data_IF_622297579440
#
_entry.id   IF_622297579440
#
_cell.length_a   1.000
_cell.length_b   1.000
_cell.length_c   1.000
_cell.angle_alpha   90.00
_cell.angle_beta   90.00
_cell.angle_gamma   90.00
#
_symmetry.space_group_name_H-M   'P 1'
#
loop_
_entity.id
_entity.type
_entity.pdbx_description
1 polymer ?
#
# COMPACT_ATOMS: atom_id res chain seq x y z
N UNK A 1 -11.89 13.54 -6.83
CA UNK A 1 -10.78 13.86 -7.77
C UNK A 1 -9.60 12.73 -7.84
N UNK A 2 -9.28 11.96 -8.94
CA UNK A 2 -8.07 11.74 -8.67
C UNK A 2 -6.88 12.09 -8.90
N UNK A 3 -5.67 12.48 -7.94
CA UNK A 3 -4.82 13.26 -7.63
C UNK A 3 -4.12 12.87 -9.16
N UNK A 4 -3.83 13.88 -10.04
CA UNK A 4 -2.67 13.88 -11.66
C UNK A 4 -1.72 13.50 -10.90
N UNK A 5 -1.07 12.01 -11.35
CA UNK A 5 0.18 11.74 -11.48
C UNK A 5 1.32 12.75 -11.36
N UNK A 6 1.90 12.95 -11.02
CA UNK A 6 3.31 14.03 -11.09
C UNK A 6 4.48 13.07 -10.84
N UNK A 7 5.20 12.73 -12.32
CA UNK A 7 6.18 12.63 -12.13
C UNK A 7 7.44 13.56 -11.83
N UNK A 8 7.58 13.87 -10.21
CA UNK A 8 8.54 14.32 -9.24
C UNK A 8 9.84 13.48 -8.76
N UNK A 9 10.79 14.58 -8.78
CA UNK A 9 12.32 14.09 -8.32
C UNK A 9 12.10 12.56 -7.11
N UNK A 10 11.13 13.24 -6.80
CA UNK A 10 11.41 11.59 -5.10
C UNK A 10 10.59 10.41 -5.94
N UNK A 11 9.46 10.76 -6.63
CA UNK A 11 9.15 9.21 -7.51
C UNK A 11 10.56 8.49 -8.61
N UNK A 12 11.15 9.45 -8.99
CA UNK A 12 12.12 9.14 -10.22
C UNK A 12 12.91 8.41 -9.17
N UNK A 13 13.68 8.99 -7.87
CA UNK A 13 14.53 8.66 -6.86
C UNK A 13 14.10 7.20 -6.22
N UNK A 14 13.13 7.24 -5.88
CA UNK A 14 12.48 6.02 -5.23
C UNK A 14 12.61 4.73 -6.69
N UNK A 15 12.01 4.88 -7.39
CA UNK A 15 11.89 4.34 -9.47
C UNK A 15 13.19 3.62 -9.18
N UNK A 16 14.38 4.64 -8.99
CA UNK A 16 15.61 4.32 -9.85
C UNK A 16 16.48 3.28 -8.47
N UNK A 17 15.97 3.79 -6.95
CA UNK A 17 16.40 2.71 -5.83
C UNK A 17 15.69 1.47 -6.11
N UNK A 18 14.36 1.00 -5.97
CA UNK A 18 13.87 0.19 -6.12
C UNK A 18 14.37 -0.70 -7.53
N UNK A 19 14.53 -0.04 -8.54
CA UNK A 19 15.59 -1.13 -9.81
C UNK A 19 16.67 -0.98 -9.79
N UNK A 20 17.79 -0.99 -8.99
CA UNK A 20 18.59 -1.22 -8.28
C UNK A 20 18.98 -2.35 -7.64
N UNK A 21 18.08 -2.47 -6.51
CA UNK A 21 17.90 -3.14 -5.76
C UNK A 21 17.21 -4.35 -6.38
N UNK A 22 16.54 -4.47 -7.24
CA UNK A 22 16.08 -5.63 -8.34
C UNK A 22 17.42 -6.11 -9.39
N UNK A 23 18.06 -5.39 -9.63
CA UNK A 23 19.35 -5.77 -10.38
C UNK A 23 20.26 -6.46 -9.37
N UNK A 24 20.73 -5.94 -7.83
CA UNK A 24 21.52 -6.47 -6.85
C UNK A 24 20.92 -8.32 -6.25
N UNK A 25 19.53 -8.42 -6.59
CA UNK A 25 18.52 -9.40 -5.93
C UNK A 25 18.55 -10.38 -7.61
N UNK A 26 18.72 -10.00 -8.54
CA UNK A 26 18.84 -10.78 -9.86
C UNK A 26 20.66 -11.43 -9.44
N UNK A 27 21.38 -10.81 -9.09
CA UNK A 27 23.43 -11.72 -9.29
C UNK A 27 22.62 -12.76 -8.58
N UNK A 28 21.95 -12.75 -7.64
CA UNK A 28 21.56 -14.11 -6.74
C UNK A 28 21.05 -15.45 -7.34
N UNK A 29 21.37 -16.01 -8.43
CA UNK A 29 20.37 -17.08 -9.01
C UNK A 29 20.90 -18.26 -8.78
N UNK A 30 20.13 -18.82 -8.02
CA UNK A 30 19.89 -20.46 -7.54
C UNK A 30 19.66 -21.41 -8.60
N UNK A 31 20.61 -22.02 -9.03
CA UNK A 31 20.00 -23.26 -9.81
C UNK A 31 19.87 -24.19 -8.92
N UNK A 32 18.44 -24.68 -9.41
CA UNK A 32 17.75 -25.88 -8.92
C UNK A 32 17.93 -27.15 -9.09
N UNK A 33 18.85 -28.40 -8.81
CA UNK A 33 18.58 -29.51 -9.36
C UNK A 33 17.80 -30.00 -9.77
N UNK A 34 16.28 -29.90 -9.65
CA UNK A 34 15.40 -30.74 -9.82
C UNK A 34 14.52 -30.09 -10.78
N UNK A 35 15.06 -28.85 -11.30
CA UNK A 35 14.46 -28.24 -13.07
C UNK A 35 15.83 -27.72 -13.56
N UNK A 36 15.89 -27.71 -15.28
CA UNK A 36 16.47 -27.51 -16.28
C UNK A 36 17.63 -26.34 -16.03
N UNK A 37 18.87 -26.67 -15.79
CA UNK A 37 20.43 -25.47 -15.60
C UNK A 37 19.68 -24.46 -16.14
N UNK A 38 19.29 -23.93 -17.11
CA UNK A 38 18.58 -22.80 -17.76
C UNK A 38 17.48 -22.27 -16.54
N UNK A 39 16.57 -22.37 -15.73
CA UNK A 39 16.12 -22.07 -14.90
C UNK A 39 16.51 -22.01 -13.56
N UNK A 40 16.34 -20.78 -13.07
CA UNK A 40 17.58 -20.22 -12.14
C UNK A 40 16.39 -19.52 -11.25
N UNK A 41 16.48 -19.75 -9.65
CA UNK A 41 15.70 -19.12 -9.24
C UNK A 41 15.74 -18.05 -8.39
N UNK A 42 15.44 -16.41 -8.49
CA UNK A 42 16.05 -15.40 -8.20
C UNK A 42 14.84 -14.78 -7.18
N UNK A 43 15.03 -13.39 -6.52
CA UNK A 43 13.95 -12.78 -5.74
C UNK A 43 14.00 -11.70 -6.36
N UNK A 44 14.59 -11.12 -7.68
CA UNK A 44 14.54 -9.85 -7.86
C UNK A 44 13.09 -9.10 -8.35
N UNK A 45 12.18 -9.93 -8.49
CA UNK A 45 10.65 -9.22 -8.20
C UNK A 45 9.89 -8.64 -7.08
N UNK A 46 10.79 -9.04 -5.55
CA UNK A 46 10.45 -9.01 -4.53
C UNK A 46 10.54 -6.81 -4.68
N UNK A 47 11.79 -6.20 -5.17
CA UNK A 47 11.40 -4.50 -4.57
C UNK A 47 10.24 -4.44 -5.87
N UNK A 48 10.01 -4.82 -6.77
CA UNK A 48 9.43 -4.39 -8.15
C UNK A 48 7.66 -4.45 -7.38
N UNK A 49 7.26 -5.51 -6.79
CA UNK A 49 5.67 -5.87 -6.17
C UNK A 49 5.70 -4.57 -5.12
N UNK A 50 6.87 -4.55 -3.92
CA UNK A 50 6.92 -3.33 -3.20
C UNK A 50 6.65 -1.89 -3.68
N UNK A 51 7.40 -1.37 -4.72
CA UNK A 51 7.25 -0.44 -5.29
C UNK A 51 5.57 -0.03 -5.77
N UNK A 52 5.31 -1.04 -6.31
CA UNK A 52 4.06 -1.34 -6.93
C UNK A 52 2.51 -1.39 -5.86
N UNK A 53 2.89 -1.68 -4.66
CA UNK A 53 2.05 -1.54 -3.60
C UNK A 53 1.95 -0.25 -2.87
N UNK A 54 3.52 0.68 -2.74
CA UNK A 54 3.52 1.80 -1.89
C UNK A 54 3.68 2.61 -2.93
N UNK A 55 3.89 2.88 -4.28
CA UNK A 55 3.55 4.09 -5.86
C UNK A 55 2.96 3.86 -6.42
N UNK A 56 1.97 2.84 -6.47
CA UNK A 56 1.20 2.38 -6.98
C UNK A 56 1.72 1.18 -8.50
N UNK A 57 0.77 0.88 -9.50
CA UNK A 57 1.02 -0.08 -10.08
C UNK A 57 1.59 0.32 -11.20
N UNK A 58 1.85 1.68 -11.88
CA UNK A 58 2.88 2.23 -13.10
C UNK A 58 4.04 2.06 -12.22
N UNK A 59 4.92 2.45 -11.18
CA UNK A 59 5.69 2.55 -10.64
C UNK A 59 6.43 0.88 -10.43
N UNK A 60 5.26 -0.05 -10.10
CA UNK A 60 6.30 -1.60 -10.09
C UNK A 60 6.35 -1.96 -11.48
N UNK A 61 5.47 -1.22 -12.67
CA UNK A 61 5.77 -1.33 -14.12
C UNK A 61 6.87 -1.12 -14.50
N UNK A 62 7.12 0.20 -14.10
CA UNK A 62 8.25 0.96 -14.50
C UNK A 62 9.69 0.60 -13.61
N UNK A 63 9.62 -0.12 -12.47
CA UNK A 63 11.38 -0.88 -12.04
C UNK A 63 10.96 -2.14 -12.95
N UNK A 64 10.54 -2.80 -13.06
CA UNK A 64 10.00 -4.26 -14.02
C UNK A 64 11.12 -3.88 -15.55
N UNK A 65 10.61 -2.36 -16.24
CA UNK A 65 11.22 -2.28 -17.41
C UNK A 65 13.20 -1.77 -16.63
N UNK A 66 13.04 -0.97 -15.97
CA UNK A 66 14.47 -0.70 -15.48
C UNK A 66 15.54 -1.62 -14.86
N UNK A 67 14.54 -3.26 -14.72
CA UNK A 67 15.07 -3.98 -14.00
C UNK A 67 15.34 -4.72 -15.15
N UNK A 68 14.71 -4.93 -16.51
CA UNK A 68 14.82 -5.31 -17.71
C UNK A 68 16.45 -5.01 -18.15
N UNK A 69 15.86 -4.06 -18.00
CA UNK A 69 17.65 -2.97 -18.75
C UNK A 69 18.70 -3.54 -18.30
N UNK A 70 18.72 -3.27 -17.19
CA UNK A 70 19.87 -3.39 -15.87
C UNK A 70 20.48 -4.68 -16.18
N UNK A 71 19.20 -5.81 -15.99
CA UNK A 71 20.07 -7.62 -16.59
C UNK A 71 20.36 -7.70 -17.57
N UNK A 72 20.40 -7.01 -18.49
CA UNK A 72 20.99 -7.06 -20.21
C UNK A 72 22.48 -6.17 -19.74
N UNK A 73 22.73 -5.21 -19.18
CA UNK A 73 23.69 -4.75 -18.74
C UNK A 73 24.51 -5.56 -18.58
N UNK A 74 24.39 -6.36 -17.89
CA UNK A 74 25.33 -7.43 -16.29
C UNK A 74 25.67 -8.25 -17.26
N UNK A 75 25.51 -8.75 -18.60
CA UNK A 75 25.64 -9.46 -19.44
C UNK A 75 24.38 -11.01 -19.77
N UNK A 76 24.43 -11.89 -20.91
CA UNK A 76 23.23 -12.42 -20.64
C UNK A 76 23.86 -13.96 -20.89
N UNK A 77 23.68 -15.21 -20.16
CA UNK A 77 24.07 -16.84 -20.25
C UNK A 77 23.26 -17.00 -21.25
N UNK A 78 21.93 -16.86 -21.67
CA UNK A 78 20.74 -17.33 -22.21
C UNK A 78 20.27 -16.50 -23.85
N UNK A 79 21.60 -15.99 -24.03
CA UNK A 79 21.34 -15.05 -25.42
C UNK A 79 19.99 -13.83 -25.46
N UNK A 80 19.81 -13.41 -24.13
CA UNK A 80 18.79 -12.56 -23.61
C UNK A 80 17.64 -13.14 -23.27
N UNK A 81 16.69 -14.20 -23.81
CA UNK A 81 16.27 -14.95 -23.83
C UNK A 81 15.45 -15.21 -22.61
N UNK A 82 16.51 -15.76 -21.36
CA UNK A 82 15.93 -15.53 -20.09
C UNK A 82 15.55 -14.27 -19.84
N UNK A 83 16.27 -12.61 -20.02
CA UNK A 83 15.89 -11.61 -19.60
C UNK A 83 15.02 -11.30 -20.26
N UNK A 84 14.71 -11.40 -20.90
CA UNK A 84 12.83 -11.50 -21.81
C UNK A 84 12.07 -12.22 -21.27
N UNK A 85 12.08 -13.25 -20.71
CA UNK A 85 11.17 -14.76 -19.98
C UNK A 85 11.11 -13.65 -18.41
N UNK A 86 12.02 -13.34 -17.76
CA UNK A 86 12.04 -12.68 -16.27
C UNK A 86 11.49 -11.36 -16.65
N UNK A 87 11.39 -10.60 -17.47
CA UNK A 87 10.65 -9.30 -17.75
C UNK A 87 9.09 -9.49 -17.42
N UNK A 88 8.58 -10.27 -18.44
CA UNK A 88 7.62 -11.07 -19.19
C UNK A 88 6.78 -11.05 -18.01
N UNK A 89 7.20 -11.98 -17.09
CA UNK A 89 6.52 -12.74 -15.80
C UNK A 89 6.86 -12.07 -15.01
N UNK A 90 7.82 -10.87 -14.69
CA UNK A 90 7.88 -9.81 -13.58
C UNK A 90 6.84 -8.64 -13.64
N UNK A 91 6.47 -8.38 -15.01
CA UNK A 91 5.41 -7.96 -15.36
C UNK A 91 4.18 -8.30 -14.63
N UNK A 92 3.39 -9.38 -15.52
CA UNK A 92 2.60 -10.54 -15.15
C UNK A 92 2.17 -10.61 -13.92
N UNK A 93 3.25 -10.67 -12.96
CA UNK A 93 3.37 -10.85 -11.62
C UNK A 93 2.84 -9.60 -10.44
N UNK A 94 3.80 -8.39 -10.98
CA UNK A 94 3.76 -7.32 -10.35
C UNK A 94 2.43 -6.80 -10.59
N UNK A 95 1.96 -6.23 -11.99
CA UNK A 95 0.96 -5.44 -12.32
C UNK A 95 -0.32 -5.46 -11.88
N UNK A 96 -0.82 -6.84 -11.78
CA UNK A 96 -1.99 -7.88 -11.54
C UNK A 96 -2.30 -7.58 -9.85
N UNK A 97 -0.87 -7.74 -9.15
CA UNK A 97 -0.94 -7.59 -7.83
C UNK A 97 -1.37 -6.20 -7.73
N UNK A 98 -0.92 -5.72 -8.25
CA UNK A 98 -0.52 -4.37 -7.71
C UNK A 98 -2.01 -3.35 -7.93
N UNK A 99 -2.51 -3.51 -8.59
CA UNK A 99 -3.90 -3.16 -9.30
C UNK A 99 -4.67 -3.49 -8.18
N UNK A 100 -4.80 -4.74 -7.91
CA UNK A 100 -6.21 -5.25 -7.07
C UNK A 100 -5.42 -4.46 -5.31
N UNK A 101 -3.93 -4.51 -5.39
CA UNK A 101 -3.83 -3.92 -3.74
C UNK A 101 -4.42 -2.53 -3.85
N UNK A 102 -4.20 -1.61 -5.29
CA UNK A 102 -4.35 -0.72 -5.40
C UNK A 102 -5.69 -0.12 -4.72
N UNK A 103 -6.69 -1.19 -5.24
CA UNK A 103 -8.34 -0.88 -4.43
C UNK A 103 -8.39 -1.41 -3.30
N UNK A 104 -7.81 -2.09 -3.02
CA UNK A 104 -8.00 -2.49 -1.28
C UNK A 104 -6.83 -2.62 -0.64
N UNK A 105 -6.15 -1.68 0.07
CA UNK A 105 -5.15 -1.65 0.89
C UNK A 105 -4.95 -1.61 2.16
N UNK A 106 -5.66 -3.50 2.23
CA UNK A 106 -5.40 -3.77 3.44
C UNK A 106 -4.10 -5.00 2.65
N UNK A 107 -4.01 -6.21 3.99
CA UNK A 107 -3.09 -7.37 4.22
C UNK A 107 -4.18 -8.04 3.32
N UNK A 108 -5.57 -8.13 3.71
CA UNK A 108 -6.05 -9.23 2.79
C UNK A 108 -5.71 -9.23 1.60
N UNK A 109 -5.90 -7.75 1.02
CA UNK A 109 -5.77 -7.05 -0.63
C UNK A 109 -4.32 -7.41 -1.16
N UNK A 110 -3.41 -7.40 -0.01
CA UNK A 110 -1.73 -7.71 -0.07
C UNK A 110 -1.77 -9.12 -0.97
N UNK A 111 -2.79 -9.92 0.02
CA UNK A 111 -2.61 -11.15 0.09
C UNK A 111 -3.22 -11.71 -1.51
N UNK A 112 -3.91 -11.03 -1.91
CA UNK A 112 -5.30 -11.37 -2.53
C UNK A 112 -4.60 -11.22 -4.12
N UNK A 113 -4.01 -9.77 -4.35
CA UNK A 113 -3.12 -9.78 -5.05
C UNK A 113 -1.70 -10.30 -5.97
N UNK A 114 -1.37 -10.78 -4.34
CA UNK A 114 -0.11 -11.73 -4.65
C UNK A 114 -0.61 -13.11 -5.62
N UNK A 115 -1.10 -13.60 -4.67
CA UNK A 115 -2.30 -15.15 -5.49
C UNK A 115 -2.60 -14.44 -6.93
N UNK A 116 -3.71 -14.05 -6.77
CA UNK A 116 -4.18 -13.54 -8.46
C UNK A 116 -2.77 -13.53 -9.32
N UNK A 117 -2.08 -12.04 -8.67
CA UNK A 117 -0.79 -11.88 -10.05
C UNK A 117 0.06 -13.19 -9.86
N UNK A 118 0.33 -13.96 -9.10
CA UNK A 118 1.23 -15.48 -9.04
C UNK A 118 0.58 -15.91 -10.29
N UNK A 119 -0.70 -16.35 -10.05
CA UNK A 119 -1.69 -16.77 -11.22
C UNK A 119 -1.28 -16.32 -12.20
N UNK A 120 -1.49 -15.53 -12.43
CA UNK A 120 -1.36 -14.58 -13.90
C UNK A 120 0.29 -14.67 -14.48
N UNK A 121 1.05 -14.61 -13.52
CA UNK A 121 2.83 -14.79 -14.07
C UNK A 121 2.79 -16.24 -14.47
N UNK A 122 2.30 -17.01 -13.52
CA UNK A 122 2.30 -19.14 -14.47
C UNK A 122 1.69 -19.01 -15.25
N UNK A 123 0.36 -18.49 -15.55
CA UNK A 123 0.27 -18.79 -16.45
C UNK A 123 0.56 -17.92 -18.07
N UNK A 124 1.13 -16.91 -17.91
CA UNK A 124 1.71 -16.41 -18.84
C UNK A 124 2.98 -17.02 -19.65
N UNK A 125 3.60 -17.34 -18.02
CA UNK A 125 4.89 -18.17 -18.00
C UNK A 125 4.82 -19.12 -19.36
N UNK A 126 3.92 -20.26 -19.11
CA UNK A 126 3.36 -21.26 -19.51
C UNK A 126 3.28 -21.30 -21.24
N UNK A 127 2.18 -19.61 -21.53
CA UNK A 127 2.34 -19.57 -22.85
C UNK A 127 2.86 -18.54 -23.41
N UNK A 128 4.21 -18.17 -22.73
CA UNK A 128 4.91 -17.47 -23.95
C UNK A 128 6.20 -18.56 -24.09
N UNK A 129 6.32 -19.35 -23.06
CA UNK A 129 7.25 -20.74 -23.01
C UNK A 129 6.78 -21.77 -24.13
N UNK A 130 5.46 -21.71 -24.27
CA UNK A 130 5.11 -23.03 -25.35
C UNK A 130 4.76 -22.15 -26.70
N UNK A 131 4.75 -20.89 -26.94
CA UNK A 131 4.86 -20.05 -28.32
C UNK A 131 5.81 -19.89 -28.51
N UNK A 132 6.49 -18.70 -27.66
CA UNK A 132 7.94 -17.84 -28.33
C UNK A 132 9.34 -18.15 -27.60
N UNK A 133 9.12 -18.46 -26.44
CA UNK A 133 10.59 -18.69 -25.57
C UNK A 133 11.49 -19.91 -26.23
N UNK A 134 10.80 -20.99 -25.70
CA UNK A 134 11.97 -22.35 -26.42
C UNK A 134 11.85 -21.81 -27.65
N UNK A 135 11.61 -21.68 -28.56
CA UNK A 135 11.86 -21.73 -30.62
C UNK A 135 13.03 -20.50 -30.17
N UNK A 136 12.79 -19.21 -29.88
CA UNK A 136 14.07 -18.27 -29.64
C UNK A 136 14.92 -18.87 -28.87
N UNK A 137 14.80 -19.44 -27.97
CA UNK A 137 16.01 -20.14 -27.21
C UNK A 137 16.92 -21.20 -27.92
N UNK A 138 15.76 -22.32 -28.79
CA UNK A 138 16.25 -23.22 -29.81
C UNK A 138 17.33 -22.71 -31.05
N UNK A 139 16.94 -21.15 -31.45
CA UNK A 139 16.98 -20.31 -32.28
C UNK A 139 18.82 -19.67 -32.07
N UNK A 140 19.13 -19.09 -30.76
CA UNK A 140 19.96 -18.01 -30.41
C UNK A 140 20.84 -18.88 -29.60
N UNK A 141 20.52 -19.94 -28.64
CA UNK A 141 21.23 -20.22 -27.94
C UNK A 141 21.88 -21.58 -28.17
N UNK A 142 20.97 -22.47 -29.00
CA UNK A 142 21.63 -23.98 -29.57
C UNK A 142 21.86 -23.87 -30.90
N UNK A 143 22.16 -23.16 -31.68
CA UNK A 143 22.62 -22.94 -33.21
C UNK A 143 21.09 -23.76 -33.95
N UNK A 144 19.53 -23.56 -33.47
CA UNK A 144 18.56 -24.06 -34.28
C UNK A 144 18.34 -25.69 -33.63
N UNK A 145 19.61 -26.31 -32.73
CA UNK A 145 19.25 -27.60 -32.40
C UNK A 145 18.59 -27.85 -31.50
N UNK A 146 17.21 -28.52 -31.68
CA UNK A 146 16.43 -28.67 -30.76
C UNK A 146 16.64 -29.94 -29.47
N UNK A 147 16.93 -31.27 -30.18
CA UNK A 147 17.47 -31.87 -29.27
C UNK A 147 18.60 -31.79 -28.22
N UNK A 148 19.21 -30.94 -28.19
CA UNK A 148 20.03 -30.04 -27.48
C UNK A 148 19.15 -29.67 -25.94
N UNK A 149 18.73 -29.11 -26.12
CA UNK A 149 17.33 -28.96 -25.02
C UNK A 149 16.62 -29.90 -24.69
N UNK A 150 15.73 -30.79 -25.48
CA UNK A 150 15.68 -31.83 -25.15
C UNK A 150 16.44 -32.71 -24.56
N UNK A 151 18.02 -33.04 -24.92
CA UNK A 151 18.82 -33.44 -23.75
C UNK A 151 19.34 -32.81 -22.54
N UNK A 152 19.13 -31.81 -22.24
CA UNK A 152 19.00 -31.23 -20.72
C UNK A 152 18.30 -31.28 -19.88
N UNK A 153 16.48 -31.39 -20.58
CA UNK A 153 15.78 -32.30 -20.04
C UNK A 153 15.84 -33.46 -19.58
N UNK A 154 16.04 -34.52 -20.46
CA UNK A 154 15.91 -35.98 -20.55
C UNK A 154 17.00 -35.94 -19.19
N UNK A 155 17.76 -35.45 -18.88
CA UNK A 155 19.00 -35.59 -17.53
C UNK A 155 17.53 -35.86 -16.28
N UNK A 156 16.69 -35.15 -16.01
CA UNK A 156 15.83 -35.19 -15.11
C UNK A 156 14.68 -35.77 -15.11
N UNK A 157 14.13 -35.56 -16.58
CA UNK A 157 12.35 -36.19 -17.14
C UNK A 157 13.24 -37.43 -18.00
N UNK A 158 13.06 -38.73 -17.65
CA UNK A 158 13.90 -39.70 -18.80
C UNK A 158 12.69 -39.53 -19.48
N UNK A 159 11.61 -39.88 -19.73
CA UNK A 159 10.49 -40.19 -20.70
C UNK A 159 10.39 -38.57 -21.70
N UNK A 160 10.74 -37.57 -21.38
CA UNK A 160 10.81 -36.76 -22.43
C UNK A 160 11.70 -36.89 -23.78
N UNK A 161 11.16 -36.17 -24.92
CA UNK A 161 11.35 -36.63 -26.25
C UNK A 161 11.09 -35.82 -26.97
N UNK A 162 10.93 -35.31 -28.26
CA UNK A 162 10.72 -34.01 -29.30
C UNK A 162 9.45 -33.97 -29.44
N UNK A 163 9.00 -35.50 -29.32
CA UNK A 163 7.17 -35.21 -29.48
C UNK A 163 6.75 -34.88 -28.21
N UNK A 164 7.00 -34.87 -27.23
CA UNK A 164 6.32 -35.24 -25.58
C UNK A 164 6.65 -33.80 -25.28
N UNK A 165 7.89 -33.11 -25.66
CA UNK A 165 8.91 -31.83 -25.17
C UNK A 165 7.99 -30.87 -24.38
N UNK A 166 7.03 -30.41 -25.14
CA UNK A 166 6.26 -29.11 -24.12
C UNK A 166 5.34 -29.55 -23.39
N UNK A 167 4.72 -30.94 -23.57
CA UNK A 167 4.01 -31.38 -22.25
C UNK A 167 4.28 -31.73 -21.52
N UNK A 168 5.73 -32.18 -20.95
CA UNK A 168 6.46 -32.24 -20.37
C UNK A 168 7.17 -31.17 -19.61
N UNK A 169 7.68 -30.65 -20.43
CA UNK A 169 8.35 -29.40 -20.19
C UNK A 169 7.42 -28.43 -19.44
N UNK A 170 6.32 -28.29 -19.56
CA UNK A 170 5.12 -27.49 -18.89
C UNK A 170 4.69 -27.72 -17.88
N UNK A 171 5.09 -29.20 -17.66
CA UNK A 171 3.38 -29.53 -16.31
C UNK A 171 4.81 -29.93 -15.29
N UNK A 172 6.01 -30.23 -15.54
CA UNK A 172 6.90 -30.78 -14.72
C UNK A 172 8.08 -29.82 -14.40
N UNK A 173 8.30 -29.00 -15.11
CA UNK A 173 9.33 -28.08 -15.02
C UNK A 173 9.04 -26.52 -15.20
N UNK A 174 8.09 -25.81 -16.07
CA UNK A 174 7.57 -24.51 -15.87
C UNK A 174 6.42 -24.25 -15.05
N UNK A 175 5.44 -25.03 -15.08
CA UNK A 175 4.16 -24.60 -13.83
C UNK A 175 4.98 -24.74 -12.57
N UNK A 176 5.83 -26.04 -12.23
CA UNK A 176 6.48 -26.29 -10.85
C UNK A 176 7.55 -25.17 -10.78
N UNK A 177 8.24 -24.21 -11.39
CA UNK A 177 9.60 -23.45 -11.35
C UNK A 177 8.58 -22.30 -10.87
N UNK A 178 7.83 -21.57 -11.70
CA UNK A 178 7.04 -20.40 -11.74
C UNK A 178 6.12 -20.73 -10.10
N UNK A 179 5.75 -21.67 -9.80
CA UNK A 179 4.93 -21.69 -8.72
C UNK A 179 5.64 -21.37 -7.63
N UNK A 180 6.64 -21.91 -7.63
CA UNK A 180 7.91 -22.04 -7.15
C UNK A 180 8.38 -20.77 -6.55
N UNK A 181 8.91 -20.11 -7.54
CA UNK A 181 8.90 -18.68 -7.47
C UNK A 181 8.28 -17.41 -6.94
N UNK A 182 7.05 -17.63 -7.51
CA UNK A 182 5.86 -16.67 -7.02
C UNK A 182 5.57 -16.91 -5.54
N UNK A 183 5.72 -18.29 -4.85
CA UNK A 183 5.47 -18.48 -3.63
C UNK A 183 6.55 -18.12 -2.90
N UNK A 184 7.63 -18.11 -3.14
CA UNK A 184 8.76 -17.23 -2.56
C UNK A 184 9.14 -16.58 -2.58
N UNK A 185 8.78 -15.68 -3.74
CA UNK A 185 8.84 -14.00 -3.56
C UNK A 185 7.59 -13.27 -3.28
N UNK A 186 6.05 -14.44 -3.17
CA UNK A 186 5.27 -13.80 -2.77
C UNK A 186 5.33 -13.50 -1.24
N UNK A 187 5.77 -14.70 -0.47
CA UNK A 187 6.25 -14.95 1.13
C UNK A 187 6.95 -14.27 1.39
N UNK A 188 7.92 -13.54 0.86
CA UNK A 188 9.07 -12.68 1.57
C UNK A 188 8.27 -11.29 1.12
N UNK A 189 7.60 -11.05 0.23
CA UNK A 189 6.76 -9.75 0.13
C UNK A 189 5.84 -9.27 1.12
N UNK A 190 5.65 -10.53 1.52
CA UNK A 190 4.14 -10.03 2.53
C UNK A 190 5.21 -10.09 3.80
N UNK A 191 6.15 -10.88 4.18
CA UNK A 191 6.82 -10.84 5.33
C UNK A 191 7.43 -8.99 5.44
N UNK A 192 7.87 -8.78 4.46
CA UNK A 192 8.67 -7.09 4.39
C UNK A 192 7.83 -6.26 4.47
N UNK A 193 7.01 -6.40 3.51
CA UNK A 193 6.13 -5.01 3.15
C UNK A 193 5.38 -4.72 4.32
N UNK A 194 4.75 -5.32 5.23
CA UNK A 194 4.21 -3.89 6.30
C UNK A 194 4.96 -3.34 7.05
N UNK A 195 6.42 -3.68 7.50
CA UNK A 195 7.43 -3.10 8.05
C UNK A 195 7.81 -1.92 6.53
N UNK A 196 8.32 -2.30 5.80
CA UNK A 196 8.52 -1.63 4.58
C UNK A 196 7.72 -0.37 3.93
N UNK A 197 6.80 -0.79 4.07
CA UNK A 197 5.22 0.27 4.02
C UNK A 197 5.27 1.49 4.71
N UNK A 198 5.20 1.48 6.48
CA UNK A 198 5.11 2.42 6.91
C UNK A 198 6.71 2.94 7.14
N UNK A 199 7.82 3.08 6.46
CA UNK A 199 9.24 3.46 6.11
C UNK A 199 8.90 4.33 4.80
N UNK A 200 8.40 3.76 4.21
CA UNK A 200 8.18 4.18 2.62
C UNK A 200 7.04 5.52 2.88
N UNK A 201 6.14 4.85 3.13
CA UNK A 201 4.83 6.08 3.46
C UNK A 201 5.70 7.32 3.93
N UNK A 202 6.44 7.17 5.17
CA UNK A 202 6.90 8.18 6.22
C UNK A 202 8.07 9.31 4.94
N UNK A 203 8.76 8.15 3.97
CA UNK A 203 10.24 9.15 3.59
C UNK A 203 9.48 9.53 1.95
N UNK A 204 8.32 8.64 1.50
CA UNK A 204 7.82 8.79 0.09
C UNK A 204 6.80 9.81 0.02
N UNK A 205 5.76 9.68 0.25
CA UNK A 205 4.57 10.66 0.90
C UNK A 205 4.84 12.17 1.56
N UNK A 206 6.28 11.70 2.04
CA UNK A 206 6.52 12.63 3.25
C UNK A 206 6.16 11.80 4.63
N UNK A 207 7.01 12.02 5.47
CA UNK A 207 5.47 12.18 7.01
C UNK A 207 5.01 13.16 6.30
N UNK A 208 3.54 13.53 5.92
CA UNK A 208 2.77 14.55 5.60
C UNK A 208 3.88 15.06 6.65
N UNK A 209 4.46 15.89 6.61
CA UNK A 209 4.47 17.18 7.76
C UNK A 209 3.35 17.69 7.80
N UNK A 210 3.05 16.96 9.00
CA UNK A 210 1.94 17.67 9.67
C UNK A 210 2.07 18.73 9.72
N UNK A 211 2.04 19.79 8.90
CA UNK A 211 1.69 21.42 9.15
C UNK A 211 1.15 21.40 9.91
N UNK A 212 0.89 20.39 11.39
CA UNK A 212 0.26 20.44 12.14
C UNK A 212 1.12 22.24 13.18
N UNK A 213 0.00 23.26 13.62
CA UNK A 213 0.28 24.43 14.40
C UNK A 213 0.82 24.02 15.61
N UNK A 214 2.16 24.34 15.69
CA UNK A 214 2.63 23.99 16.93
C UNK A 214 1.84 25.12 18.28
N UNK A 215 1.03 24.59 19.04
CA UNK A 215 0.85 24.96 20.27
C UNK A 215 2.12 25.45 21.09
N UNK A 216 2.06 25.92 22.13
CA UNK A 216 2.78 26.30 23.32
C UNK A 216 1.70 26.75 24.60
N UNK A 217 0.74 27.20 24.63
CA UNK A 217 -0.18 26.94 25.68
C UNK A 217 -1.64 27.04 25.34
N UNK A 218 -2.39 27.08 26.53
CA UNK A 218 -3.58 26.59 26.30
C UNK A 218 -4.68 27.78 25.64
N UNK A 219 -4.27 28.83 25.97
CA UNK A 219 -4.68 29.92 25.08
C UNK A 219 -4.08 30.01 23.57
N UNK A 220 -2.82 29.44 23.32
CA UNK A 220 -2.41 29.44 21.83
C UNK A 220 -3.20 28.07 21.18
N UNK A 221 -3.32 27.25 22.14
CA UNK A 221 -4.76 26.38 21.30
C UNK A 221 -5.77 26.82 20.97
N UNK A 222 -6.71 27.43 22.12
CA UNK A 222 -7.95 28.35 21.54
C UNK A 222 -7.68 29.77 20.64
N UNK A 223 -6.82 30.17 20.43
CA UNK A 223 -6.78 30.97 19.23
C UNK A 223 -7.12 30.41 17.67
N UNK A 224 -5.51 29.22 18.02
CA UNK A 224 -5.59 28.46 16.52
C UNK A 224 -7.10 27.67 16.64
N UNK A 225 -7.62 27.16 17.36
CA UNK A 225 -9.21 26.47 17.04
C UNK A 225 -10.59 27.95 16.77
N UNK A 226 -10.35 29.00 17.25
CA UNK A 226 -10.96 30.39 16.47
C UNK A 226 -11.13 30.32 15.91
N UNK A 227 -9.68 30.75 15.22
CA UNK A 227 -9.51 30.87 13.60
C UNK A 227 -9.95 29.69 12.95
N UNK A 228 -9.98 28.21 13.32
CA UNK A 228 -10.23 26.74 12.78
C UNK A 228 -11.83 27.34 12.60
N UNK A 229 -12.58 27.49 13.31
CA UNK A 229 -13.72 27.71 13.72
C UNK A 229 -14.53 28.58 12.74
N UNK A 230 -13.67 29.37 11.92
CA UNK A 230 -14.28 30.55 10.89
C UNK A 230 -14.22 29.71 9.24
N UNK A 231 -13.78 29.09 9.43
CA UNK A 231 -13.98 27.25 7.72
C UNK A 231 -15.15 26.31 7.95
N UNK A 232 -15.79 26.78 9.64
CA UNK A 232 -16.77 25.57 9.65
C UNK A 232 -18.14 25.96 9.70
N UNK A 233 -18.92 24.91 8.75
CA UNK A 233 -20.49 25.48 8.07
C UNK A 233 -21.27 24.45 8.87
N UNK A 234 -22.68 25.14 9.12
CA UNK A 234 -23.46 24.12 9.64
C UNK A 234 -23.69 22.85 9.25
N UNK A 235 -23.83 21.71 10.28
CA UNK A 235 -23.97 20.49 9.56
C UNK A 235 -22.26 19.99 9.58
N UNK A 236 -21.51 20.78 9.76
CA UNK A 236 -20.08 20.11 9.92
C UNK A 236 -19.30 19.14 10.93
N UNK A 237 -19.09 17.95 10.83
CA UNK A 237 -18.55 16.88 12.00
C UNK A 237 -17.38 17.13 12.13
N UNK A 238 -16.30 17.46 12.79
CA UNK A 238 -15.18 17.62 13.55
C UNK A 238 -14.70 16.64 14.74
N UNK A 239 -13.78 15.86 14.30
CA UNK A 239 -13.44 14.52 14.53
C UNK A 239 -12.05 15.18 15.56
N UNK A 240 -12.04 15.04 17.24
CA UNK A 240 -11.19 15.41 17.51
C UNK A 240 -10.30 14.23 17.86
N UNK A 241 -8.92 13.50 17.29
CA UNK A 241 -7.95 12.73 18.14
C UNK A 241 -7.34 13.42 18.81
N UNK A 242 -6.52 12.15 19.75
CA UNK A 242 -5.52 12.24 20.57
C UNK A 242 -5.67 11.89 21.74
N UNK A 243 -4.17 12.00 22.86
CA UNK A 243 -4.94 10.93 24.02
C UNK A 243 -5.59 11.95 24.97
N UNK A 244 -5.79 11.48 26.26
CA UNK A 244 -6.44 11.59 27.30
C UNK A 244 -5.64 13.29 27.65
N UNK A 245 -5.71 14.20 28.11
CA UNK A 245 -5.16 15.50 28.02
C UNK A 245 -4.46 16.03 27.35
N UNK A 246 -4.39 15.12 26.03
CA UNK A 246 -4.08 16.39 24.68
C UNK A 246 -4.72 17.56 24.31
N UNK A 247 -5.92 17.58 24.89
CA UNK A 247 -6.08 19.64 24.82
C UNK A 247 -7.27 19.50 23.81
N UNK A 248 -8.43 18.45 23.79
CA UNK A 248 -9.27 17.99 22.60
C UNK A 248 -10.48 19.04 23.22
N UNK A 249 -10.62 18.92 24.33
CA UNK A 249 -11.93 19.85 25.16
C UNK A 249 -11.62 21.74 25.05
N UNK A 250 -10.01 22.03 25.33
CA UNK A 250 -9.48 23.20 25.02
C UNK A 250 -9.54 23.68 23.90
N UNK A 251 -9.60 22.46 22.69
CA UNK A 251 -9.90 23.22 21.25
C UNK A 251 -10.85 23.09 21.13
N UNK A 252 -11.87 22.70 21.57
CA UNK A 252 -13.49 22.81 21.32
C UNK A 252 -13.87 24.08 22.13
N UNK A 253 -13.34 24.37 22.78
CA UNK A 253 -13.23 25.96 23.63
C UNK A 253 -13.00 26.82 22.55
N UNK A 254 -12.13 26.88 21.71
CA UNK A 254 -11.26 27.79 20.72
C UNK A 254 -12.85 27.74 19.75
N UNK A 255 -13.39 26.44 19.28
CA UNK A 255 -14.28 27.07 18.18
C UNK A 255 -15.61 27.19 18.88
N UNK A 256 -16.04 26.96 20.00
CA UNK A 256 -17.07 27.65 20.43
C UNK A 256 -16.69 29.32 20.55
N UNK A 257 -15.52 29.79 20.94
CA UNK A 257 -15.49 31.12 20.92
C UNK A 257 -15.53 31.64 19.48
N UNK A 258 -14.88 30.57 18.42
CA UNK A 258 -15.11 30.74 17.38
C UNK A 258 -16.20 31.46 16.35
N UNK A 259 -17.56 30.57 16.85
CA UNK A 259 -19.00 29.96 16.62
C UNK A 259 -19.87 31.92 18.17
N UNK A 260 -18.94 32.71 18.46
CA UNK A 260 -19.81 33.33 19.22
C UNK A 260 -20.30 32.59 20.42
N UNK A 261 -20.39 32.08 21.39
CA UNK A 261 -20.60 30.82 22.85
C UNK A 261 -19.92 31.49 23.48
N UNK A 262 -20.27 32.41 24.59
CA UNK A 262 -19.85 32.38 25.63
C UNK A 262 -19.38 31.73 26.74
N UNK A 263 -20.82 30.69 26.85
CA UNK A 263 -20.86 29.65 27.39
C UNK A 263 -19.58 29.16 28.23
N UNK A 264 -19.66 28.75 29.50
CA UNK A 264 -18.54 27.64 30.04
C UNK A 264 -18.11 26.07 29.16
N UNK A 265 -17.58 25.81 27.95
CA UNK A 265 -17.04 24.91 27.19
C UNK A 265 -16.53 23.60 28.68
N UNK A 266 -17.44 22.73 29.19
CA UNK A 266 -16.49 21.31 29.68
C UNK A 266 -17.13 20.16 28.95
N UNK A 267 -16.04 19.38 29.02
CA UNK A 267 -15.96 17.92 28.40
C UNK A 267 -17.46 16.71 29.04
N UNK A 268 -18.44 16.67 28.12
CA UNK A 268 -19.70 15.68 28.61
C UNK A 268 -19.73 14.71 28.39
N UNK A 269 -17.71 14.13 28.92
CA UNK A 269 -17.97 12.79 29.91
C UNK A 269 -18.60 11.66 30.20
N UNK A 270 -19.63 11.94 31.14
CA UNK A 270 -20.73 11.62 31.41
C UNK A 270 -22.57 11.89 31.39
N UNK A 271 -22.11 12.88 30.67
CA UNK A 271 -23.51 13.47 29.87
C UNK A 271 -23.60 12.58 28.38
N UNK A 272 -22.54 12.40 27.90
CA UNK A 272 -22.18 12.36 26.19
C UNK A 272 -22.29 13.20 25.41
N UNK A 273 -23.18 14.52 25.30
CA UNK A 273 -23.23 15.87 24.50
C UNK A 273 -23.76 16.36 25.50
N UNK A 274 -22.62 18.14 25.19
CA UNK A 274 -23.46 19.48 25.30
C UNK A 274 -24.03 19.82 24.68
N UNK A 275 -25.43 20.26 24.47
CA UNK A 275 -25.72 21.56 23.49
C UNK A 275 -25.28 23.21 23.59
N UNK A 276 -25.26 23.20 23.01
CA UNK A 276 -24.25 24.89 23.04
C UNK A 276 -25.47 25.47 22.46
N UNK A 277 -26.69 26.31 22.72
CA UNK A 277 -27.60 27.28 21.62
C UNK A 277 -27.59 26.53 20.26
N UNK A 278 -28.00 25.33 20.10
CA UNK A 278 -28.47 24.31 18.72
C UNK A 278 -27.26 25.08 17.62
N UNK A 279 -26.05 26.00 18.00
CA UNK A 279 -25.29 26.06 17.27
C UNK A 279 -23.90 25.34 17.52
N UNK A 280 -23.24 24.60 18.54
CA UNK A 280 -22.37 23.89 18.57
C UNK A 280 -22.95 22.71 19.43
N UNK A 281 -22.81 20.90 18.96
CA UNK A 281 -22.85 19.98 19.75
C UNK A 281 -21.82 19.81 19.80
N UNK A 282 -21.39 19.20 21.25
CA UNK A 282 -19.94 18.68 21.87
C UNK A 282 -20.43 17.56 22.72
N UNK A 283 -19.50 16.63 21.61
CA UNK A 283 -20.03 14.84 21.93
C UNK A 283 -18.83 14.31 22.60
N UNK A 284 -18.19 13.66 23.88
CA UNK A 284 -17.11 12.68 24.73
C UNK A 284 -17.94 11.47 24.35
N UNK A 285 -17.24 10.30 23.14
CA UNK A 285 -17.75 9.50 22.95
C UNK A 285 -16.59 8.34 23.99
N UNK A 286 -15.96 8.54 24.71
CA UNK A 286 -15.66 7.31 25.45
C UNK A 286 -15.77 6.57 26.15
N UNK A 287 -17.27 6.80 26.14
CA UNK A 287 -17.62 5.70 27.43
C UNK A 287 -18.56 5.01 26.57
N UNK A 288 -18.64 5.06 25.39
CA UNK A 288 -19.37 4.25 24.21
C UNK A 288 -18.69 2.89 23.35
N UNK A 289 -19.11 2.09 23.64
CA UNK A 289 -18.52 0.57 22.67
C UNK A 289 -18.66 0.86 21.73
N UNK A 290 -19.78 1.10 20.73
CA UNK A 290 -20.42 0.92 19.73
C UNK A 290 -21.14 2.50 18.71
N UNK A 291 -21.28 2.32 17.50
CA UNK A 291 -21.94 3.25 17.16
C UNK A 291 -23.62 2.90 17.41
N UNK A 292 -24.22 1.81 17.49
CA UNK A 292 -25.22 1.29 18.12
C UNK A 292 -25.54 2.01 19.27
N UNK A 293 -24.92 2.32 20.17
CA UNK A 293 -25.05 2.51 21.72
C UNK A 293 -25.34 4.58 21.21
N UNK A 294 -24.44 4.38 20.39
CA UNK A 294 -24.78 6.16 19.87
C UNK A 294 -26.26 6.57 19.50
N UNK A 295 -26.66 5.63 18.43
CA UNK A 295 -28.05 5.73 17.44
C UNK A 295 -29.08 5.48 19.02
N UNK A 296 -28.67 4.66 20.39
CA UNK A 296 -29.66 4.51 20.81
C UNK A 296 -29.98 5.78 22.25
N UNK A 297 -28.70 6.28 22.13
CA UNK A 297 -28.80 7.66 22.89
C UNK A 297 -29.38 8.70 21.78
N UNK A 298 -29.89 8.68 20.79
CA UNK A 298 -30.46 9.52 19.42
C UNK A 298 -28.88 10.99 19.89
N UNK A 299 -27.77 10.17 19.44
CA UNK A 299 -26.68 11.16 19.27
C UNK A 299 -26.56 11.19 17.37
N UNK A 300 -26.50 10.71 16.97
CA UNK A 300 -26.95 10.44 15.74
C UNK A 300 -27.58 11.79 14.80
N UNK A 301 -28.94 11.84 15.41
CA UNK A 301 -29.64 13.39 14.78
C UNK A 301 -28.88 14.21 14.73
N UNK A 302 -28.25 14.91 16.04
CA UNK A 302 -27.52 16.26 16.01
C UNK A 302 -26.68 16.32 14.87
N UNK A 303 -25.93 15.25 14.04
CA UNK A 303 -25.49 15.47 12.83
C UNK A 303 -26.28 16.14 11.57
N UNK A 304 -27.45 15.85 11.81
CA UNK A 304 -27.91 17.27 10.75
C UNK A 304 -29.11 18.41 11.44
N UNK A 305 -28.81 18.69 12.86
CA UNK A 305 -29.74 19.58 13.54
C UNK A 305 -29.25 21.21 13.21
N UNK A 306 -28.26 21.20 11.77
CA UNK A 306 -28.23 22.64 11.81
C UNK A 306 -26.83 23.73 12.33
N UNK A 307 -26.29 22.90 13.97
CA UNK A 307 -25.21 23.26 14.13
C UNK A 307 -23.98 22.24 13.81
N UNK A 308 -22.98 22.87 14.55
CA UNK A 308 -21.40 22.20 14.27
C UNK A 308 -21.36 20.81 15.34
N UNK A 309 -21.03 19.66 14.63
CA UNK A 309 -20.74 18.14 15.88
C UNK A 309 -19.39 18.80 16.04
N UNK A 310 -18.77 18.48 17.51
CA UNK A 310 -17.61 18.35 17.94
C UNK A 310 -17.37 16.85 18.72
N UNK A 311 -17.01 16.32 18.30
CA UNK A 311 -16.84 14.52 18.41
C UNK A 311 -15.05 14.14 19.25
N UNK A 312 -15.25 14.20 20.52
CA UNK A 312 -14.38 13.31 21.30
C UNK A 312 -14.68 12.12 20.75
N UNK A 313 -13.09 10.88 21.09
CA UNK A 313 -13.16 9.49 20.70
C UNK A 313 -14.22 9.20 19.86
N UNK A 314 -14.22 9.59 18.66
CA UNK A 314 -14.95 8.88 17.36
C UNK A 314 -14.48 7.66 16.90
N UNK A 315 -13.66 7.38 17.02
CA UNK A 315 -13.41 5.69 16.97
C UNK A 315 -14.53 4.89 16.95
N UNK A 316 -15.07 5.31 18.68
CA UNK A 316 -15.82 4.24 19.53
C UNK A 316 -17.17 4.48 18.68
N UNK A 317 -17.45 5.04 17.90
CA UNK A 317 -18.87 5.06 17.38
C UNK A 317 -18.74 5.44 15.74
N UNK A 318 -17.29 4.64 15.28
CA UNK A 318 -17.19 5.05 13.68
C UNK A 318 -18.07 4.78 12.52
N UNK A 319 -18.93 3.58 13.06
CA UNK A 319 -20.02 2.91 12.43
C UNK A 319 -20.66 3.79 11.94
N UNK A 320 -21.15 4.80 12.73
CA UNK A 320 -22.39 5.94 12.57
C UNK A 320 -21.92 6.92 12.34
N UNK A 321 -20.61 7.77 11.79
CA UNK A 321 -20.41 8.94 11.67
C UNK A 321 -20.57 9.22 9.77
N UNK A 322 -20.57 10.45 9.88
CA UNK A 322 -21.14 10.82 8.47
C UNK A 322 -19.64 10.57 7.95
N UNK A 323 -19.66 10.70 6.29
CA UNK A 323 -18.64 10.41 5.38
C UNK A 323 -18.00 11.41 5.40
N UNK A 324 -18.14 12.84 5.19
CA UNK A 324 -17.63 14.29 5.37
C UNK A 324 -17.31 14.45 6.46
N UNK A 325 -16.78 13.53 7.35
CA UNK A 325 -16.15 14.28 8.55
C UNK A 325 -14.67 15.21 8.36
N UNK A 326 -14.53 16.05 9.03
CA UNK A 326 -13.48 16.92 9.04
C UNK A 326 -12.57 16.48 10.37
N UNK A 327 -11.28 16.05 10.18
CA UNK A 327 -10.34 15.74 11.21
C UNK A 327 -9.41 16.86 11.74
N UNK A 328 -9.28 16.38 12.90
CA UNK A 328 -8.37 17.75 13.92
C UNK A 328 -7.59 16.45 14.79
N UNK A 329 -6.46 16.30 14.78
CA UNK A 329 -5.67 15.56 15.63
C UNK A 329 -4.64 16.45 16.50
N UNK A 330 -4.30 16.21 17.86
CA UNK A 330 -3.96 16.99 18.76
C UNK A 330 -3.11 16.33 19.15
N UNK A 331 -1.52 16.31 19.06
CA UNK A 331 -0.82 15.47 19.64
C UNK A 331 -0.01 15.81 20.62
N UNK A 332 0.12 15.72 22.02
CA UNK A 332 1.20 16.44 23.30
C UNK A 332 2.73 16.19 22.90
N UNK A 333 3.38 17.54 22.70
CA UNK A 333 5.20 17.28 22.19
C UNK A 333 5.66 17.17 23.86
N UNK A 334 5.34 18.25 24.61
CA UNK A 334 5.60 18.48 26.34
C UNK A 334 4.51 18.59 27.09
N UNK A 335 5.05 18.93 28.32
CA UNK A 335 3.83 19.58 29.27
C UNK A 335 3.07 20.76 28.52
N UNK A 336 3.32 21.65 27.96
CA UNK A 336 2.51 22.98 27.33
C UNK A 336 2.80 23.21 26.00
N UNK A 337 3.62 21.91 25.42
CA UNK A 337 2.95 22.10 23.91
C UNK A 337 2.64 20.84 22.87
N UNK A 338 1.77 21.34 22.42
CA UNK A 338 0.73 20.67 21.03
C UNK A 338 1.64 20.63 19.94
N UNK A 339 1.26 19.81 18.91
CA UNK A 339 1.13 19.72 17.88
C UNK A 339 -0.55 19.17 17.22
N UNK A 340 -0.82 20.43 16.68
CA UNK A 340 -2.12 20.54 16.08
C UNK A 340 -2.42 20.76 14.27
N UNK A 341 -3.27 19.25 14.31
CA UNK A 341 -3.21 18.76 12.53
C UNK A 341 -4.98 18.98 12.59
N UNK A 342 -4.97 20.44 11.33
CA UNK A 342 -6.26 20.75 10.94
C UNK A 342 -6.47 20.39 9.53
#
# INVERSE_FOLDING_TARGET
MEKKFSFNGKWIAFVAVFSAMCAVLYLIQIPLPIFPAFLKIHVSDLPALIAGFSMGPLAGAVVCVCKFVLEFIDGTDTAGVGEIANFINGVAFVLPSSVIYKHKKSLKGALIGIIVGGLCSVFIACLVNRLFLIKVYTKFYVNGNFSIIVNMCKSLYTKINENNFYTYYIFCACIPFNFLRVLLVGVLTFLVYKPTSKVLNKIYFGSKVEQGVISTSAEQTIAIAKEYAKTLRPNDVVLLGGDLGAGKTTFTKGIALGLGITDSITSPTYAYMNDYNGKLFHFDCYRLTSGEDAEGLGLTDYFYANGICVIEWSENIASVLPENCKRVNITTISKNKRRIEL
#
